data_IF_621143923548
#
_entry.id   IF_621143923548
#
_cell.length_a   1.000
_cell.length_b   1.000
_cell.length_c   1.000
_cell.angle_alpha   90.00
_cell.angle_beta   90.00
_cell.angle_gamma   90.00
#
_symmetry.space_group_name_H-M   'P 1'
#
loop_
_entity.id
_entity.type
_entity.pdbx_description
1 polymer ?
#
# COMPACT_ATOMS: atom_id res chain seq x y z
N UNK A 1 23.01 -8.84 4.90
CA UNK A 1 22.08 -8.82 5.66
C UNK A 1 20.89 -9.75 4.89
N UNK A 2 20.32 -10.86 5.44
CA UNK A 2 19.47 -11.60 4.78
C UNK A 2 17.96 -11.10 4.60
N UNK A 3 17.70 -11.05 3.26
CA UNK A 3 16.16 -10.54 2.81
C UNK A 3 15.25 -12.22 2.70
N UNK A 4 14.14 -11.80 3.68
CA UNK A 4 12.90 -13.21 3.66
C UNK A 4 12.50 -13.17 2.24
N UNK A 5 12.08 -14.76 1.98
CA UNK A 5 11.80 -15.03 0.61
C UNK A 5 10.26 -14.70 0.52
N UNK A 6 9.49 -13.92 1.18
CA UNK A 6 8.48 -13.18 1.26
C UNK A 6 8.30 -11.90 2.18
N UNK A 7 7.22 -11.04 1.38
CA UNK A 7 7.35 -10.09 2.14
C UNK A 7 5.51 -10.12 2.66
N UNK A 8 5.19 -9.45 3.03
CA UNK A 8 3.47 -9.78 3.56
C UNK A 8 3.20 -8.42 3.52
N UNK A 9 1.85 -8.12 2.84
CA UNK A 9 1.17 -6.99 2.52
C UNK A 9 -0.35 -6.88 3.79
N UNK A 10 -0.63 -5.76 4.33
CA UNK A 10 -1.86 -5.85 4.64
C UNK A 10 -2.86 -5.04 3.87
N UNK A 11 -4.07 -5.70 3.54
CA UNK A 11 -5.27 -5.72 2.54
C UNK A 11 -6.62 -5.66 3.46
N UNK A 12 -6.67 -5.07 4.63
CA UNK A 12 -7.62 -5.02 4.93
C UNK A 12 -8.39 -3.64 5.11
N UNK A 13 -9.53 -3.73 5.05
CA UNK A 13 -10.35 -2.20 5.34
C UNK A 13 -10.16 -1.19 6.06
N UNK A 14 -9.87 -1.42 7.08
CA UNK A 14 -9.28 -0.56 8.01
C UNK A 14 -8.27 0.31 7.68
N UNK A 15 -7.22 -0.52 7.47
CA UNK A 15 -5.67 -0.38 6.88
C UNK A 15 -5.60 0.94 5.72
N UNK A 16 -6.84 0.51 4.78
CA UNK A 16 -6.77 1.10 3.38
C UNK A 16 -7.95 2.47 3.91
N UNK A 17 -8.57 2.84 5.15
CA UNK A 17 -8.91 3.89 5.34
C UNK A 17 -8.28 4.68 5.80
N UNK A 18 -7.12 4.07 6.82
CA UNK A 18 -6.28 4.78 7.46
C UNK A 18 -5.31 5.50 6.63
N UNK A 19 -4.71 4.88 5.55
CA UNK A 19 -3.79 5.37 4.42
C UNK A 19 -4.38 6.25 3.57
N UNK A 20 -5.57 6.20 3.05
CA UNK A 20 -5.99 7.33 2.33
C UNK A 20 -6.65 8.40 2.86
N UNK A 21 -6.90 8.45 4.58
CA UNK A 21 -7.02 9.23 5.18
C UNK A 21 -8.79 9.56 4.97
N UNK A 22 -9.03 8.77 4.97
CA UNK A 22 -10.88 8.55 4.97
C UNK A 22 -11.46 7.98 6.54
N UNK A 23 -10.88 8.80 7.86
CA UNK A 23 -11.56 8.60 8.85
C UNK A 23 -11.40 10.33 9.80
N UNK A 24 -12.40 9.90 10.66
CA UNK A 24 -12.29 11.48 11.70
C UNK A 24 -11.52 11.07 13.00
N UNK A 25 -10.65 12.23 12.99
CA UNK A 25 -9.41 12.15 13.71
C UNK A 25 -10.44 11.97 15.50
N UNK A 26 -9.88 11.29 16.57
CA UNK A 26 -10.42 11.25 17.93
C UNK A 26 -11.68 11.19 17.78
N UNK A 27 -12.66 10.78 16.85
CA UNK A 27 -13.73 9.96 16.63
C UNK A 27 -13.90 8.53 16.54
N UNK A 28 -14.77 7.89 16.80
CA UNK A 28 -14.96 6.68 16.53
C UNK A 28 -15.66 5.82 15.19
N UNK A 29 -14.81 5.80 14.18
CA UNK A 29 -15.15 5.50 12.69
C UNK A 29 -15.95 4.15 12.73
N UNK A 30 -16.67 4.42 11.48
CA UNK A 30 -16.96 2.53 11.92
C UNK A 30 -17.44 2.16 10.03
N UNK A 31 -17.00 1.38 9.86
CA UNK A 31 -16.64 0.86 8.60
C UNK A 31 -17.71 -0.56 8.16
N UNK A 32 -18.21 -0.54 7.13
CA UNK A 32 -18.99 -1.92 6.98
C UNK A 32 -17.69 -2.82 6.23
N UNK A 33 -17.61 -4.07 6.57
CA UNK A 33 -16.39 -5.03 6.35
C UNK A 33 -16.99 -6.33 5.76
N UNK A 34 -18.57 -6.54 6.35
CA UNK A 34 -19.23 -7.87 5.28
C UNK A 34 -19.79 -7.35 3.55
N UNK A 35 -20.54 -8.62 3.47
CA UNK A 35 -21.19 -8.42 1.91
C UNK A 35 -22.23 -7.94 2.18
N UNK A 36 -22.85 -7.84 0.75
CA UNK A 36 -24.22 -7.19 0.93
C UNK A 36 -25.26 -7.95 1.31
N UNK A 37 -25.18 -8.81 1.58
CA UNK A 37 -25.68 -10.02 2.16
C UNK A 37 -25.87 -10.56 3.32
N UNK A 38 -24.23 -9.94 3.71
CA UNK A 38 -24.28 -10.22 5.32
C UNK A 38 -23.13 -8.99 5.76
N UNK A 39 -24.10 -7.93 5.96
CA UNK A 39 -23.26 -6.58 7.02
C UNK A 39 -22.82 -6.93 8.11
N UNK A 40 -21.68 -6.64 8.21
CA UNK A 40 -20.80 -6.89 9.04
C UNK A 40 -20.30 -5.19 9.51
N UNK A 41 -20.08 -4.61 10.97
CA UNK A 41 -19.02 -3.27 11.07
C UNK A 41 -18.09 -4.11 11.78
N UNK A 42 -16.87 -2.77 11.47
CA UNK A 42 -15.98 -3.07 12.60
C UNK A 42 -15.39 -1.35 12.51
N UNK A 43 -15.41 -0.64 13.95
CA UNK A 43 -14.95 0.14 14.37
C UNK A 43 -13.77 0.15 15.10
N UNK A 44 -13.46 1.96 14.53
CA UNK A 44 -11.58 2.45 14.96
C UNK A 44 -11.82 3.53 15.31
N UNK A 45 -10.75 4.12 16.55
CA UNK A 45 -10.05 5.15 16.58
C UNK A 45 -9.22 5.31 16.83
N UNK A 46 -8.46 6.79 15.88
CA UNK A 46 -6.88 7.10 15.48
C UNK A 46 -7.05 8.15 16.57
N UNK A 47 -5.77 7.93 17.83
CA UNK A 47 -5.33 9.51 18.29
C UNK A 47 -4.13 9.74 17.60
N UNK A 48 -4.18 10.86 17.03
CA UNK A 48 -2.79 11.00 16.17
C UNK A 48 -2.35 12.35 16.81
N UNK A 49 -1.15 12.32 17.40
CA UNK A 49 -0.49 14.17 17.67
C UNK A 49 -0.74 14.82 16.73
N UNK A 50 -0.83 16.40 17.16
CA UNK A 50 -1.29 17.59 16.64
C UNK A 50 -0.27 17.86 15.58
N UNK A 51 0.88 17.52 15.68
CA UNK A 51 1.86 17.77 14.79
C UNK A 51 1.73 17.21 13.47
N UNK A 52 1.47 15.58 13.40
CA UNK A 52 1.05 14.85 12.42
C UNK A 52 -0.51 14.97 11.47
N UNK A 53 -1.73 15.74 12.71
CA UNK A 53 -2.94 15.95 11.76
C UNK A 53 -2.78 16.80 10.23
N UNK A 54 -1.90 17.65 10.38
CA UNK A 54 -1.71 18.49 8.95
C UNK A 54 -1.46 17.54 7.94
N UNK A 55 -0.90 16.43 7.77
CA UNK A 55 0.30 15.55 7.05
C UNK A 55 -0.92 14.76 6.74
N UNK A 56 -1.52 13.92 7.60
CA UNK A 56 -2.30 12.77 7.71
C UNK A 56 -1.28 11.42 7.07
N UNK A 57 -1.85 10.39 6.90
CA UNK A 57 -1.33 8.97 6.18
C UNK A 57 -0.88 9.22 5.14
N UNK A 58 -0.07 8.38 4.39
CA UNK A 58 -0.01 8.03 2.91
C UNK A 58 0.59 6.80 2.56
N UNK A 59 0.25 5.89 1.57
CA UNK A 59 0.51 5.19 0.95
C UNK A 59 1.90 4.33 1.35
N UNK A 60 2.93 5.38 1.35
CA UNK A 60 4.36 4.93 1.88
C UNK A 60 4.46 4.90 3.38
N UNK A 61 3.26 5.59 4.00
CA UNK A 61 3.59 4.49 5.64
C UNK A 61 2.94 3.77 5.38
N UNK A 62 1.71 3.04 4.60
CA UNK A 62 1.40 1.66 4.62
C UNK A 62 2.96 0.61 4.20
N UNK A 63 3.65 1.45 3.32
CA UNK A 63 4.71 0.33 3.08
C UNK A 63 5.77 0.28 3.95
N UNK A 64 5.40 1.18 4.63
CA UNK A 64 6.68 1.34 5.86
C UNK A 64 5.98 0.08 6.97
N UNK A 65 4.87 0.30 7.19
CA UNK A 65 4.50 -0.77 8.50
C UNK A 65 4.47 -2.02 7.56
N UNK A 66 3.94 -2.49 6.33
CA UNK A 66 4.39 -3.46 5.91
C UNK A 66 5.66 -4.16 6.09
N UNK A 67 6.65 -3.31 5.63
CA UNK A 67 8.04 -4.11 6.01
C UNK A 67 8.52 -4.66 7.05
N UNK A 68 7.92 -3.58 8.43
CA UNK A 68 7.70 -3.25 10.06
C UNK A 68 7.62 -5.08 9.87
N UNK A 69 5.84 -4.84 9.56
CA UNK A 69 5.31 -6.27 9.87
C UNK A 69 5.97 -7.66 9.74
N UNK A 70 6.92 -7.66 8.64
CA UNK A 70 7.46 -8.38 7.54
C UNK A 70 8.47 -8.80 8.88
N UNK A 71 8.96 -7.94 9.29
CA UNK A 71 10.51 -7.47 9.86
C UNK A 71 10.31 -8.66 11.39
N UNK A 72 8.73 -8.12 11.95
CA UNK A 72 8.31 -8.51 13.24
C UNK A 72 7.99 -10.58 12.74
N UNK A 73 7.63 -10.18 11.79
CA UNK A 73 7.05 -12.23 10.82
C UNK A 73 8.27 -13.34 11.32
N UNK A 74 9.73 -12.11 10.45
CA UNK A 74 10.79 -12.47 10.56
C UNK A 74 11.60 -12.95 12.43
N UNK A 75 11.01 -12.78 13.07
CA UNK A 75 11.86 -12.33 14.49
C UNK A 75 13.10 -11.69 14.64
N UNK A 76 13.11 -10.40 14.00
CA UNK A 76 14.27 -9.32 13.70
C UNK A 76 13.50 -8.84 14.98
N UNK A 77 14.83 -8.83 16.14
CA UNK A 77 15.18 -8.00 17.39
C UNK A 77 15.19 -6.76 17.21
N UNK A 78 16.08 -6.27 16.68
CA UNK A 78 17.09 -5.01 16.38
C UNK A 78 16.52 -4.46 14.57
N UNK A 79 16.13 -3.49 14.59
CA UNK A 79 15.58 -2.70 13.09
C UNK A 79 16.03 -1.81 12.99
N UNK A 80 16.82 -1.76 11.48
CA UNK A 80 17.48 -0.33 11.76
C UNK A 80 17.07 0.34 10.40
N UNK A 81 16.57 1.68 9.90
CA UNK A 81 16.62 2.14 8.75
C UNK A 81 16.59 1.53 7.49
N UNK A 82 18.02 1.28 7.48
CA UNK A 82 18.19 0.34 6.20
C UNK A 82 18.25 -1.32 6.27
N UNK A 83 17.33 -1.46 7.21
CA UNK A 83 16.68 -2.99 6.68
C UNK A 83 15.42 -2.66 6.47
N UNK A 84 14.78 -1.63 6.99
CA UNK A 84 13.46 -1.76 6.41
C UNK A 84 13.74 -1.31 4.77
N UNK A 85 14.06 -0.19 4.78
CA UNK A 85 14.28 -0.19 3.35
C UNK A 85 14.89 -1.11 2.26
N UNK A 86 15.36 -2.27 2.59
CA UNK A 86 15.84 -3.52 1.98
C UNK A 86 14.85 -4.45 1.98
N UNK A 87 13.50 -4.19 3.13
CA UNK A 87 12.16 -5.12 2.50
C UNK A 87 11.32 -3.92 2.29
N UNK A 88 11.49 -2.82 1.92
CA UNK A 88 10.57 -2.04 1.23
C UNK A 88 10.64 -2.40 -0.30
N UNK A 89 11.98 -2.51 -0.50
CA UNK A 89 13.00 -2.96 -1.98
C UNK A 89 12.34 -4.35 -2.36
N UNK A 90 12.55 -5.49 -1.41
CA UNK A 90 13.18 -7.01 -1.44
C UNK A 90 14.64 -6.53 -2.37
N UNK A 91 15.42 -5.52 -1.57
CA UNK A 91 17.00 -5.72 -2.26
C UNK A 91 17.81 -5.49 -1.40
N UNK A 92 18.79 -6.92 -1.15
CA UNK A 92 20.30 -6.72 -0.44
C UNK A 92 21.02 -5.28 -1.06
N UNK A 93 20.96 -5.07 -1.60
CA UNK A 93 22.43 -4.02 -2.14
C UNK A 93 21.55 -2.74 -2.25
N UNK A 94 20.18 -2.51 -1.56
CA UNK A 94 19.48 -1.29 -1.95
C UNK A 94 19.73 0.51 -1.02
N UNK A 95 21.08 0.02 0.09
CA UNK A 95 22.05 0.50 0.75
C UNK A 95 22.69 1.08 -0.37
N UNK A 96 23.67 0.78 -1.39
CA UNK A 96 24.69 0.35 -1.66
C UNK A 96 24.14 1.14 -3.29
N UNK A 97 23.28 0.87 -4.26
CA UNK A 97 22.99 2.12 -5.48
C UNK A 97 22.45 3.67 -5.17
N UNK A 98 22.41 4.26 -4.40
CA UNK A 98 22.20 5.57 -4.13
C UNK A 98 23.30 6.25 -3.81
N UNK A 99 23.08 7.57 -4.67
CA UNK A 99 24.13 8.47 -3.77
C UNK A 99 24.08 8.83 -2.30
N UNK A 100 25.16 8.94 -1.82
CA UNK A 100 24.92 9.55 -0.17
C UNK A 100 23.96 10.87 0.08
N UNK A 101 23.53 11.45 -0.73
CA UNK A 101 22.46 12.56 -0.47
C UNK A 101 20.80 11.79 -0.84
N UNK A 102 20.86 10.78 -1.93
CA UNK A 102 19.60 10.09 -2.08
C UNK A 102 19.35 9.13 -0.38
N UNK A 103 19.99 8.25 -0.29
CA UNK A 103 20.11 7.66 0.54
C UNK A 103 19.63 8.41 2.08
N UNK A 104 20.50 9.68 2.61
CA UNK A 104 19.87 10.85 3.45
C UNK A 104 18.69 11.06 3.23
N UNK A 105 18.13 11.42 2.24
CA UNK A 105 17.15 11.67 1.72
C UNK A 105 15.58 10.70 1.88
N UNK A 106 15.92 9.84 1.60
CA UNK A 106 15.07 8.42 2.13
C UNK A 106 15.30 7.74 3.51
N UNK A 107 16.14 7.60 4.22
CA UNK A 107 16.29 7.88 5.40
C UNK A 107 15.46 8.75 6.02
N UNK A 108 15.42 10.26 6.10
CA UNK A 108 14.91 11.32 6.83
C UNK A 108 13.94 11.23 6.39
N UNK A 109 13.20 11.12 5.28
CA UNK A 109 11.55 10.14 5.01
C UNK A 109 10.96 8.99 6.02
N UNK A 110 11.90 8.02 5.96
CA UNK A 110 11.42 7.16 6.76
C UNK A 110 11.71 7.06 8.25
N UNK A 111 12.28 7.86 8.89
CA UNK A 111 12.10 8.72 10.16
C UNK A 111 11.06 9.11 10.75
N UNK A 112 11.02 10.20 9.56
CA UNK A 112 9.73 11.05 9.65
C UNK A 112 8.41 9.98 9.79
N UNK A 113 7.85 8.71 9.04
CA UNK A 113 7.42 8.17 8.83
C UNK A 113 6.93 6.99 10.08
N UNK A 114 8.32 6.65 10.27
CA UNK A 114 8.56 6.38 11.70
C UNK A 114 7.41 6.30 12.97
N UNK A 115 8.09 8.12 13.12
CA UNK A 115 7.97 9.00 14.38
C UNK A 115 6.64 9.05 14.51
N UNK A 116 5.76 9.74 13.42
CA UNK A 116 4.23 9.53 13.28
C UNK A 116 3.62 8.13 13.47
N UNK A 117 3.74 7.24 12.84
CA UNK A 117 3.59 5.93 13.28
C UNK A 117 3.71 5.21 14.56
N UNK A 118 4.75 5.91 15.20
CA UNK A 118 4.87 5.06 16.65
C UNK A 118 4.04 6.16 17.66
N UNK A 119 3.94 7.36 17.21
CA UNK A 119 2.81 7.97 17.87
C UNK A 119 1.69 8.18 17.86
N UNK A 120 1.36 7.25 16.78
CA UNK A 120 -0.23 7.53 16.83
C UNK A 120 -0.89 6.35 17.07
N UNK A 121 -1.70 6.30 18.15
CA UNK A 121 -3.01 5.05 18.89
C UNK A 121 -4.07 4.94 18.16
N UNK A 122 -4.31 3.45 17.54
CA UNK A 122 -5.57 3.25 17.29
C UNK A 122 -5.88 2.30 18.23
N UNK A 123 -7.35 2.13 18.22
CA UNK A 123 -8.74 1.08 19.07
C UNK A 123 -9.09 0.12 17.77
N UNK A 124 -9.19 -0.88 17.76
CA UNK A 124 -10.29 -1.50 16.15
C UNK A 124 -11.09 -2.38 17.31
N UNK A 125 -12.46 -2.42 17.22
CA UNK A 125 -13.57 -2.59 17.55
C UNK A 125 -13.71 -3.60 16.67
N UNK A 126 -13.36 -5.12 16.63
CA UNK A 126 -14.48 -6.02 15.59
C UNK A 126 -15.25 -7.08 16.27
N UNK A 127 -16.07 -7.19 16.82
CA UNK A 127 -16.66 -8.15 17.84
C UNK A 127 -17.87 -8.81 17.11
N UNK A 128 -17.84 -7.55 16.43
CA UNK A 128 -18.89 -8.06 15.44
C UNK A 128 -18.75 -9.43 14.64
N UNK A 129 -17.04 -8.93 13.82
CA UNK A 129 -17.06 -10.34 12.73
C UNK A 129 -16.77 -11.48 13.52
N UNK A 130 -15.93 -11.27 15.38
CA UNK A 130 -15.73 -12.02 15.47
C UNK A 130 -16.47 -12.80 15.55
N UNK A 131 -18.15 -12.59 16.10
CA UNK A 131 -18.87 -13.18 16.47
C UNK A 131 -19.82 -13.55 15.54
N UNK A 132 -19.86 -12.90 15.04
CA UNK A 132 -20.63 -13.31 12.92
C UNK A 132 -20.03 -14.14 12.12
N UNK A 133 -18.42 -14.13 12.10
CA UNK A 133 -17.77 -15.09 11.73
C UNK A 133 -17.34 -16.62 12.73
N UNK A 134 -17.56 -16.44 13.49
CA UNK A 134 -17.43 -17.77 14.79
C UNK A 134 -15.87 -17.35 14.39
N UNK A 135 -14.92 -16.74 14.70
CA UNK A 135 -13.89 -16.65 14.64
C UNK A 135 -13.11 -17.14 16.72
N UNK A 136 -12.47 -18.24 16.52
CA UNK A 136 -12.24 -18.88 17.97
C UNK A 136 -10.50 -19.06 17.97
N UNK A 137 -10.10 -19.14 19.42
CA UNK A 137 -9.08 -19.41 19.58
C UNK A 137 -8.53 -20.72 19.39
N UNK A 138 -7.75 -21.28 19.85
CA UNK A 138 -7.17 -22.58 19.75
C UNK A 138 -7.78 -23.58 20.71
N UNK A 139 -8.41 -22.58 21.95
CA UNK A 139 -9.11 -23.42 23.11
C UNK A 139 -10.41 -23.90 22.46
N UNK A 140 -11.06 -22.94 21.30
CA UNK A 140 -12.39 -22.86 20.76
C UNK A 140 -13.01 -22.18 21.45
N UNK A 141 -12.95 -20.71 22.14
CA UNK A 141 -13.63 -20.17 22.90
C UNK A 141 -13.63 -18.32 21.59
N UNK A 142 -14.69 -17.75 21.33
CA UNK A 142 -14.82 -16.52 20.67
C UNK A 142 -13.29 -16.04 21.09
N UNK A 143 -12.99 -15.45 20.38
CA UNK A 143 -11.53 -14.76 19.98
C UNK A 143 -12.25 -13.14 20.81
N UNK A 144 -11.69 -12.09 21.65
CA UNK A 144 -12.05 -11.03 22.32
C UNK A 144 -12.24 -9.67 21.32
N UNK A 145 -11.82 -9.56 19.85
CA UNK A 145 -12.34 -8.94 18.97
C UNK A 145 -12.14 -7.40 19.32
N UNK A 146 -11.01 -6.81 20.27
CA UNK A 146 -10.64 -5.61 20.09
C UNK A 146 -8.89 -5.58 19.87
N UNK A 147 -8.29 -4.60 19.44
CA UNK A 147 -6.71 -4.92 19.32
C UNK A 147 -6.46 -3.23 19.53
N UNK A 148 -5.50 -2.73 20.09
CA UNK A 148 -5.25 -1.66 20.46
C UNK A 148 -3.60 -0.77 20.56
N UNK A 149 -3.00 -0.04 20.61
CA UNK A 149 -1.65 0.21 21.04
C UNK A 149 -1.45 1.54 20.05
N UNK A 150 0.10 1.52 20.07
CA UNK A 150 0.40 2.12 19.09
C UNK A 150 0.69 1.91 17.57
N UNK A 151 0.11 2.26 16.67
CA UNK A 151 -0.35 2.03 15.58
C UNK A 151 1.53 0.66 14.82
N UNK A 152 2.66 1.02 15.10
CA UNK A 152 4.17 0.53 15.57
C UNK A 152 4.44 0.73 17.01
N UNK A 153 4.37 -0.69 17.59
CA UNK A 153 4.86 -0.40 18.94
C UNK A 153 6.18 -0.85 18.66
N UNK A 154 6.76 0.06 18.94
CA UNK A 154 8.62 0.23 18.70
C UNK A 154 9.64 1.22 19.74
N UNK A 155 10.77 0.92 19.92
CA UNK A 155 10.99 1.61 20.98
C UNK A 155 12.46 2.19 20.36
N UNK A 156 12.36 3.29 19.93
CA UNK A 156 14.03 4.10 19.36
C UNK A 156 14.79 3.92 20.28
N UNK A 157 16.04 3.46 19.37
CA UNK A 157 17.42 3.52 20.21
C UNK A 157 18.49 4.02 19.06
N UNK A 158 19.96 4.34 19.79
CA UNK A 158 20.88 5.11 19.17
C UNK A 158 20.61 6.21 18.40
N UNK A 159 19.44 7.66 18.96
CA UNK A 159 18.96 8.55 18.08
C UNK A 159 18.50 8.44 16.65
N UNK A 160 17.68 7.16 16.25
CA UNK A 160 17.12 6.57 15.65
C UNK A 160 17.45 5.91 14.37
N UNK A 161 19.21 5.29 14.73
CA UNK A 161 19.50 4.34 14.43
C UNK A 161 19.07 2.66 14.17
N UNK A 162 18.30 2.94 15.53
CA UNK A 162 18.00 1.85 15.56
C UNK A 162 16.40 1.41 16.44
N UNK A 163 15.79 0.14 16.35
CA UNK A 163 14.73 0.18 16.58
C UNK A 163 14.36 -0.85 17.19
N UNK A 164 13.39 -1.19 18.29
CA UNK A 164 13.11 -2.30 19.10
C UNK A 164 11.75 -2.82 19.18
N UNK A 165 11.10 -3.75 18.99
CA UNK A 165 9.72 -4.10 19.23
C UNK A 165 9.51 -4.43 20.87
N UNK A 166 8.86 -3.56 21.21
CA UNK A 166 8.21 -3.47 22.11
C UNK A 166 7.55 -4.58 22.87
N UNK A 167 8.36 -5.49 23.70
CA UNK A 167 7.75 -6.39 24.54
C UNK A 167 6.40 -6.88 24.60
N UNK A 168 5.95 -8.21 24.62
CA UNK A 168 4.77 -8.32 24.50
C UNK A 168 2.95 -7.69 24.00
N UNK A 169 3.79 -6.63 22.91
CA UNK A 169 2.81 -5.93 22.01
C UNK A 169 3.21 -6.05 20.45
N UNK A 170 1.78 -6.55 20.47
CA UNK A 170 1.57 -7.08 19.05
C UNK A 170 1.10 -5.58 17.75
N UNK A 171 1.50 -5.62 16.68
CA UNK A 171 0.80 -4.62 15.50
C UNK A 171 -0.43 -4.50 15.70
N UNK A 172 -1.25 -3.66 15.76
CA UNK A 172 -2.92 -3.67 16.24
C UNK A 172 -3.97 -3.85 15.31
N UNK A 173 -3.10 -2.93 13.53
CA UNK A 173 -3.94 -3.26 12.21
C UNK A 173 -3.22 -4.56 11.96
N UNK A 174 -2.30 -5.04 11.98
CA UNK A 174 -1.87 -6.61 11.90
C UNK A 174 -1.92 -7.57 12.36
N UNK A 175 -2.53 -7.50 13.68
CA UNK A 175 -3.60 -8.09 14.60
C UNK A 175 -4.56 -8.47 13.88
N UNK A 176 -5.61 -7.65 13.95
CA UNK A 176 -7.10 -7.55 13.04
C UNK A 176 -6.79 -8.01 12.19
N UNK A 177 -5.50 -7.54 11.13
CA UNK A 177 -5.72 -8.43 9.79
C UNK A 177 -5.64 -10.09 9.63
N UNK A 178 -4.38 -10.33 10.61
CA UNK A 178 -4.18 -11.81 10.43
C UNK A 178 -5.52 -12.61 11.12
N UNK A 179 -6.23 -11.76 12.35
CA UNK A 179 -7.45 -12.42 12.44
C UNK A 179 -8.75 -12.72 11.65
N UNK A 180 -8.41 -12.24 10.80
CA UNK A 180 -9.95 -12.15 9.64
C UNK A 180 -9.39 -12.03 8.06
N UNK A 181 -8.14 -12.41 8.54
CA UNK A 181 -6.93 -13.48 6.59
C UNK A 181 -7.19 -12.29 5.86
N UNK A 182 -6.89 -11.24 6.17
CA UNK A 182 -6.59 -9.97 5.31
C UNK A 182 -5.30 -9.62 5.24
N UNK A 183 -4.10 -10.93 5.77
CA UNK A 183 -2.44 -10.40 4.97
C UNK A 183 -2.54 -11.39 4.02
N UNK A 184 -1.59 -10.92 2.71
CA UNK A 184 -1.22 -11.64 1.77
C UNK A 184 0.48 -11.55 2.15
N UNK A 185 0.77 -13.10 1.53
CA UNK A 185 2.64 -13.36 1.59
C UNK A 185 2.86 -13.12 0.44
N UNK A 186 3.46 -12.61 -0.07
CA UNK A 186 4.26 -12.21 -1.43
C UNK A 186 5.88 -12.54 -1.59
N UNK A 187 5.81 -13.50 -2.61
CA UNK A 187 6.83 -13.50 -2.78
C UNK A 187 7.99 -12.80 -3.25
N UNK A 188 9.20 -12.20 -3.03
CA UNK A 188 10.03 -11.46 -3.06
C UNK A 188 10.12 -11.19 -4.60
N UNK A 189 10.54 -12.24 -5.84
CA UNK A 189 10.40 -12.25 -6.90
C UNK A 189 9.50 -11.09 -8.00
N UNK A 190 8.36 -11.08 -7.02
CA UNK A 190 7.13 -9.57 -7.81
C UNK A 190 7.42 -8.20 -6.99
N UNK A 191 8.33 -8.01 -6.45
CA UNK A 191 8.73 -6.72 -5.71
C UNK A 191 10.42 -6.55 -5.81
N UNK A 192 11.26 -6.76 -5.66
CA UNK A 192 12.81 -7.30 -6.21
C UNK A 192 13.43 -6.81 -7.47
N UNK A 193 14.31 -5.99 -7.13
CA UNK A 193 14.62 -5.47 -8.71
C UNK A 193 15.13 -6.52 -9.64
N UNK A 194 15.63 -7.76 -8.97
CA UNK A 194 15.98 -8.73 -9.48
C UNK A 194 14.54 -9.83 -9.66
N UNK A 195 15.23 -10.85 -10.72
CA UNK A 195 14.07 -11.93 -11.40
C UNK A 195 12.85 -10.98 -12.43
N UNK A 196 11.76 -11.38 -11.56
CA UNK A 196 10.58 -11.25 -12.87
C UNK A 196 10.80 -9.79 -13.13
N UNK A 197 11.19 -8.69 -12.65
CA UNK A 197 11.12 -7.18 -12.58
C UNK A 197 12.61 -6.92 -12.94
N UNK A 198 13.68 -7.72 -13.07
CA UNK A 198 14.78 -7.33 -13.51
C UNK A 198 15.30 -6.49 -15.11
N UNK A 199 14.35 -6.96 -15.88
CA UNK A 199 14.48 -6.24 -17.47
C UNK A 199 13.80 -5.06 -16.89
N UNK A 200 13.24 -4.42 -16.40
CA UNK A 200 12.57 -3.42 -16.01
C UNK A 200 13.80 -2.17 -15.81
N UNK A 201 13.39 -0.87 -16.87
CA UNK A 201 14.26 0.16 -17.22
C UNK A 201 14.32 1.06 -16.06
N UNK A 202 13.44 0.73 -14.73
CA UNK A 202 13.53 1.90 -14.02
C UNK A 202 14.10 1.73 -12.27
N UNK A 203 14.99 2.07 -11.70
CA UNK A 203 15.36 2.16 -10.25
C UNK A 203 14.13 2.44 -9.16
N UNK A 204 14.63 0.94 -8.11
CA UNK A 204 13.49 1.44 -7.41
C UNK A 204 13.36 2.50 -5.95
N UNK A 205 12.62 3.85 -6.73
CA UNK A 205 12.38 4.75 -6.12
C UNK A 205 11.05 4.82 -5.63
N UNK A 206 11.10 5.64 -4.05
CA UNK A 206 9.70 5.39 -3.63
C UNK A 206 8.31 5.77 -4.39
N UNK A 207 8.20 5.91 -5.19
CA UNK A 207 7.23 5.96 -6.27
C UNK A 207 6.84 4.36 -6.95
N UNK A 208 8.22 4.09 -7.40
CA UNK A 208 8.20 2.73 -7.73
C UNK A 208 7.80 1.50 -6.73
N UNK A 209 8.57 1.83 -5.58
CA UNK A 209 8.27 0.85 -4.54
C UNK A 209 6.56 0.64 -4.48
N UNK A 210 6.12 1.87 -3.96
CA UNK A 210 4.64 1.95 -3.68
C UNK A 210 3.50 1.94 -5.39
N UNK A 211 3.97 1.61 -6.75
CA UNK A 211 3.51 1.12 -7.45
C UNK A 211 3.29 -0.21 -7.45
N UNK A 212 4.27 -0.99 -7.05
CA UNK A 212 4.27 -2.44 -7.15
C UNK A 212 3.14 -3.25 -6.19
N UNK A 213 3.78 -2.16 -4.54
CA UNK A 213 2.71 -3.01 -3.97
C UNK A 213 1.25 -2.85 -3.95
N UNK A 214 1.17 -1.58 -4.88
CA UNK A 214 -0.64 -0.74 -4.58
C UNK A 214 -0.97 -1.70 -5.88
N UNK A 215 -0.32 -2.24 -6.59
CA UNK A 215 -0.60 -3.35 -8.16
C UNK A 215 -0.91 -4.63 -7.59
N UNK A 216 0.13 -5.35 -6.65
CA UNK A 216 -0.27 -6.57 -5.76
C UNK A 216 -1.33 -6.59 -4.93
N UNK A 217 -1.47 -5.46 -4.48
CA UNK A 217 -2.74 -5.47 -3.22
C UNK A 217 -4.00 -5.23 -4.38
N UNK A 218 -3.89 -4.88 -5.25
CA UNK A 218 -4.83 -4.82 -6.45
C UNK A 218 -5.31 -6.08 -6.76
N UNK A 219 -4.57 -6.89 -7.39
CA UNK A 219 -4.63 -7.98 -8.26
C UNK A 219 -4.54 -8.80 -7.07
N UNK A 220 -4.57 -9.01 -5.71
CA UNK A 220 -4.86 -10.37 -5.04
C UNK A 220 -6.23 -9.84 -4.19
N UNK A 221 -6.46 -8.45 -4.46
CA UNK A 221 -8.36 -8.90 -3.85
C UNK A 221 -8.70 -8.63 -5.16
N UNK A 222 -8.70 -8.25 -6.45
CA UNK A 222 -9.57 -9.23 -7.35
C UNK A 222 -9.69 -10.72 -7.89
N UNK A 223 -8.40 -10.87 -7.32
CA UNK A 223 -7.91 -12.41 -7.28
C UNK A 223 -8.86 -13.37 -6.67
N UNK A 224 -9.40 -12.47 -5.33
CA UNK A 224 -10.28 -13.27 -4.32
C UNK A 224 -11.87 -13.06 -4.83
N UNK A 225 -12.60 -12.29 -5.75
CA UNK A 225 -13.49 -12.50 -6.13
C UNK A 225 -13.92 -13.52 -7.06
N UNK A 226 -14.90 -14.55 -6.35
CA UNK A 226 -15.76 -15.39 -7.19
C UNK A 226 -15.86 -15.66 -8.64
N UNK A 227 -15.85 -14.38 -8.98
CA UNK A 227 -16.07 -14.17 -10.55
C UNK A 227 -14.72 -13.24 -11.16
N UNK A 228 -13.93 -14.60 -11.27
CA UNK A 228 -12.53 -13.87 -11.84
C UNK A 228 -13.07 -13.58 -13.56
N UNK A 229 -13.62 -12.59 -13.74
CA UNK A 229 -14.39 -12.60 -14.74
C UNK A 229 -14.15 -10.82 -15.39
N UNK A 230 -13.59 -10.77 -16.62
CA UNK A 230 -13.20 -9.96 -17.62
C UNK A 230 -13.67 -8.26 -17.01
N UNK A 231 -13.32 -7.22 -16.98
CA UNK A 231 -13.62 -6.72 -16.58
C UNK A 231 -13.44 -5.82 -15.05
N UNK A 232 -12.27 -6.36 -14.12
CA UNK A 232 -11.85 -6.14 -13.24
C UNK A 232 -11.08 -4.62 -13.20
N UNK A 233 -10.94 -3.13 -12.87
CA UNK A 233 -10.47 -2.19 -13.05
C UNK A 233 -9.79 -1.52 -11.89
N UNK A 234 -8.28 -1.60 -12.48
CA UNK A 234 -7.66 -0.14 -11.40
C UNK A 234 -7.29 0.97 -12.08
N UNK A 235 -8.31 1.88 -11.36
CA UNK A 235 -8.11 3.39 -11.70
C UNK A 235 -6.79 4.18 -11.67
N UNK A 236 -6.75 5.00 -12.34
CA UNK A 236 -5.27 5.72 -12.31
C UNK A 236 -5.87 7.40 -11.34
N UNK A 237 -7.34 7.30 -11.49
CA UNK A 237 -7.76 8.39 -10.84
C UNK A 237 -8.86 8.55 -9.87
N UNK A 238 -9.06 8.84 -8.93
CA UNK A 238 -10.47 8.64 -7.85
C UNK A 238 -11.51 8.98 -8.64
N UNK A 239 -12.60 8.37 -7.78
CA UNK A 239 -14.13 8.52 -8.67
C UNK A 239 -14.94 8.95 -7.26
N UNK A 240 -14.00 9.46 -5.99
CA UNK A 240 -15.13 9.84 -5.41
C UNK A 240 -15.23 8.61 -4.39
N UNK A 241 -14.85 7.29 -4.90
CA UNK A 241 -15.58 5.85 -4.21
C UNK A 241 -14.51 5.05 -3.93
N UNK A 242 -13.45 5.34 -4.98
CA UNK A 242 -11.86 4.40 -4.96
C UNK A 242 -10.97 5.64 -5.48
N UNK A 243 -10.32 5.36 -4.89
CA UNK A 243 -8.92 6.30 -5.32
C UNK A 243 -8.18 5.60 -6.51
N UNK A 244 -7.87 6.57 -7.51
CA UNK A 244 -6.39 5.97 -8.20
C UNK A 244 -5.20 6.06 -7.30
N UNK A 245 -4.37 5.52 -8.40
CA UNK A 245 -3.27 5.26 -8.51
C UNK A 245 -2.19 6.28 -8.38
N UNK A 246 -2.61 7.50 -8.93
CA UNK A 246 -1.93 8.91 -8.69
C UNK A 246 -2.19 9.35 -7.47
N UNK A 247 -3.30 9.80 -6.56
CA UNK A 247 -4.18 9.99 -5.94
C UNK A 247 -2.71 9.50 -4.27
N UNK A 248 -3.36 7.89 -4.43
CA UNK A 248 -2.44 6.74 -3.71
C UNK A 248 -0.61 7.68 -3.44
N UNK A 249 -0.30 7.31 -4.56
CA UNK A 249 1.42 7.48 -4.56
C UNK A 249 1.86 9.51 -4.63
N UNK A 250 0.73 10.16 -3.95
CA UNK A 250 1.08 11.73 -3.76
C UNK A 250 1.14 12.45 -5.18
N UNK A 251 0.68 12.06 -6.21
CA UNK A 251 0.57 12.64 -7.57
C UNK A 251 -1.28 13.43 -7.43
N UNK A 252 -1.05 14.70 -7.55
CA UNK A 252 -2.10 15.03 -7.65
C UNK A 252 -2.16 16.77 -8.95
N UNK A 253 -2.95 16.52 -9.83
CA UNK A 253 -3.27 17.23 -10.73
C UNK A 253 -2.60 18.94 -10.20
N UNK A 254 -3.47 19.71 -9.17
CA UNK A 254 -3.07 21.00 -8.60
C UNK A 254 -1.97 21.08 -7.78
N UNK A 255 -1.00 20.08 -8.00
CA UNK A 255 0.64 20.15 -7.86
C UNK A 255 1.53 20.73 -9.25
N UNK A 256 0.24 20.40 -10.34
CA UNK A 256 1.17 20.92 -11.54
C UNK A 256 0.37 22.69 -12.04
N UNK A 257 1.42 23.32 -12.44
CA UNK A 257 1.07 24.98 -12.65
C UNK A 257 0.56 24.78 -14.43
N UNK A 258 -0.70 25.43 -14.17
CA UNK A 258 -1.86 24.69 -15.20
C UNK A 258 -1.29 26.30 -16.62
N UNK A 259 -1.01 25.44 -17.64
CA UNK A 259 -0.69 26.84 -18.76
C UNK A 259 -1.99 26.96 -19.71
N UNK A 260 -2.13 28.01 -20.16
CA UNK A 260 -3.51 28.49 -20.91
C UNK A 260 -2.98 28.52 -22.08
N UNK A 261 -3.66 27.78 -23.25
CA UNK A 261 -3.15 28.05 -24.90
C UNK A 261 -4.48 28.02 -25.55
N UNK A 262 -4.16 29.01 -26.21
CA UNK A 262 -5.54 29.30 -27.44
C UNK A 262 -5.24 28.73 -28.41
N UNK A 263 -5.67 27.39 -29.12
CA UNK A 263 -6.07 27.03 -30.04
C UNK A 263 -5.82 27.29 -31.32
N UNK A 264 -5.13 27.81 -32.13
CA UNK A 264 -5.06 28.50 -33.17
C UNK A 264 -5.82 28.45 -35.03
N UNK A 265 -6.44 26.73 -34.48
CA UNK A 265 -7.58 26.31 -35.37
C UNK A 265 -8.86 26.70 -35.17
N UNK A 266 -9.41 27.06 -33.82
CA UNK A 266 -10.58 26.84 -32.98
C UNK A 266 -11.16 28.06 -32.51
N UNK A 267 -9.74 28.71 -32.24
CA UNK A 267 -9.90 29.93 -31.38
C UNK A 267 -10.43 29.76 -29.80
N UNK A 268 -10.81 28.83 -29.15
CA UNK A 268 -10.92 27.77 -27.60
C UNK A 268 -9.46 28.34 -27.22
N UNK A 269 -10.01 28.69 -26.04
CA UNK A 269 -8.64 28.70 -24.62
C UNK A 269 -9.00 27.33 -24.18
N UNK A 270 -7.88 26.50 -23.74
CA UNK A 270 -7.30 25.41 -23.36
C UNK A 270 -6.34 24.89 -22.44
N UNK A 271 -7.13 25.07 -21.24
CA UNK A 271 -6.43 25.37 -19.71
C UNK A 271 -5.92 23.49 -19.52
N UNK A 272 -4.27 23.32 -20.10
CA UNK A 272 -4.02 22.33 -19.89
C UNK A 272 -2.89 22.40 -18.79
N UNK A 273 -2.16 21.32 -18.25
CA UNK A 273 -0.97 20.76 -17.42
C UNK A 273 -0.33 20.02 -18.16
N UNK A 274 0.66 20.43 -19.32
CA UNK A 274 2.33 19.68 -19.61
C UNK A 274 2.61 18.75 -18.90
N UNK A 275 3.45 19.85 -17.74
CA UNK A 275 3.63 18.43 -16.63
C UNK A 275 3.20 17.29 -15.98
N UNK A 276 1.69 17.65 -15.89
CA UNK A 276 0.85 16.69 -15.33
C UNK A 276 0.41 15.36 -16.45
N UNK A 277 0.29 15.73 -17.66
CA UNK A 277 0.05 14.49 -18.92
C UNK A 277 1.38 14.09 -19.04
N UNK A 278 2.74 14.22 -18.53
CA UNK A 278 3.93 13.92 -18.66
C UNK A 278 3.95 13.36 -17.73
N UNK A 279 3.60 13.40 -16.11
CA UNK A 279 3.96 12.51 -14.98
C UNK A 279 2.52 11.32 -15.48
N UNK A 280 1.33 11.40 -15.55
CA UNK A 280 0.93 10.56 -15.73
C UNK A 280 1.02 9.17 -17.17
N UNK A 281 1.48 9.89 -18.17
CA UNK A 281 2.07 9.10 -19.44
C UNK A 281 3.50 8.21 -18.42
N UNK A 282 4.43 8.91 -17.63
CA UNK A 282 5.27 8.02 -16.93
C UNK A 282 5.06 7.10 -16.10
N UNK A 283 3.94 7.63 -15.08
CA UNK A 283 3.23 6.47 -13.87
C UNK A 283 2.82 5.32 -15.07
N UNK A 284 2.24 5.63 -15.87
CA UNK A 284 1.40 5.01 -17.28
C UNK A 284 2.62 3.46 -17.52
N UNK A 285 3.73 4.68 -18.24
CA UNK A 285 4.84 3.34 -18.47
C UNK A 285 5.34 2.12 -17.63
N UNK A 286 5.45 2.89 -16.59
CA UNK A 286 6.49 2.03 -15.17
C UNK A 286 4.88 1.39 -15.01
N UNK A 287 3.64 1.29 -14.50
CA UNK A 287 2.66 0.23 -14.51
C UNK A 287 2.45 -0.87 -15.29
N UNK A 288 2.57 -0.31 -16.80
CA UNK A 288 2.37 -1.23 -17.82
C UNK A 288 3.80 -2.58 -17.74
N UNK A 289 4.88 -1.28 -17.89
CA UNK A 289 6.16 -2.14 -17.61
C UNK A 289 6.08 -3.12 -16.40
N UNK A 290 5.46 -3.18 -15.16
CA UNK A 290 5.66 -3.80 -14.35
C UNK A 290 4.47 -4.75 -14.70
N UNK A 291 3.32 -4.73 -15.11
CA UNK A 291 1.90 -5.66 -15.54
C UNK A 291 2.77 -6.73 -16.71
N UNK A 292 3.63 -6.64 -17.87
CA UNK A 292 4.24 -6.70 -18.93
C UNK A 292 5.41 -8.34 -18.45
N UNK A 293 5.87 -7.61 -17.02
CA UNK A 293 6.30 -8.52 -16.02
C UNK A 293 5.55 -9.74 -15.35
N UNK A 294 4.94 -9.15 -15.00
CA UNK A 294 3.85 -9.88 -14.07
C UNK A 294 2.81 -11.00 -15.46
N UNK A 295 2.78 -10.65 -16.33
CA UNK A 295 1.72 -11.53 -17.44
C UNK A 295 2.90 -12.53 -17.89
N UNK A 296 4.17 -12.14 -18.16
CA UNK A 296 5.22 -12.94 -18.30
C UNK A 296 5.86 -14.14 -17.45
N UNK A 297 5.42 -13.69 -16.38
CA UNK A 297 5.62 -15.14 -14.95
C UNK A 297 4.36 -15.76 -14.71
N UNK A 298 3.51 -15.19 -15.26
CA UNK A 298 2.03 -16.05 -15.11
C UNK A 298 1.16 -15.83 -14.07
N UNK A 299 1.65 -14.65 -13.47
CA UNK A 299 1.11 -13.87 -12.47
C UNK A 299 -0.20 -13.68 -12.51
N UNK A 300 -0.83 -12.69 -14.06
CA UNK A 300 -1.44 -12.22 -14.61
C UNK A 300 -1.61 -12.97 -15.65
N UNK A 301 -2.74 -12.89 -16.14
CA UNK A 301 -3.04 -13.96 -17.58
C UNK A 301 -3.11 -12.57 -18.84
N UNK A 302 -3.86 -11.41 -18.78
CA UNK A 302 -3.48 -10.42 -19.58
C UNK A 302 -4.24 -9.12 -19.09
N UNK A 303 -3.92 -8.30 -19.66
CA UNK A 303 -4.35 -6.73 -19.39
C UNK A 303 -4.51 -5.66 -20.32
N UNK A 304 -5.37 -4.99 -20.48
CA UNK A 304 -5.64 -3.58 -21.35
C UNK A 304 -5.81 -2.45 -20.68
N UNK A 305 -5.26 -1.33 -21.58
CA UNK A 305 -4.61 0.26 -21.48
C UNK A 305 -6.85 0.67 -21.08
N UNK A 306 -7.22 1.29 -20.73
CA UNK A 306 -8.69 1.97 -20.55
C UNK A 306 -8.08 3.44 -20.99
N UNK A 307 -8.57 4.07 -22.06
CA UNK A 307 -8.44 4.98 -22.35
C UNK A 307 -9.74 5.77 -22.99
N UNK A 308 -9.37 7.63 -22.94
CA UNK A 308 -10.64 7.99 -23.08
C UNK A 308 -10.09 8.69 -25.10
N UNK A 309 -10.86 7.55 -25.64
CA UNK A 309 -10.48 7.40 -27.25
C UNK A 309 -9.24 6.90 -27.57
N UNK A 310 -8.99 7.05 -28.96
CA UNK A 310 -7.44 6.13 -29.63
C UNK A 310 -6.15 7.19 -28.50
N UNK A 311 -6.44 8.24 -28.51
CA UNK A 311 -5.54 9.31 -28.81
C UNK A 311 -5.67 9.86 -26.73
N UNK A 312 -6.42 9.74 -26.31
CA UNK A 312 -6.37 10.31 -24.91
C UNK A 312 -5.94 9.78 -23.91
N UNK A 313 -5.57 10.45 -22.73
CA UNK A 313 -4.87 10.31 -21.64
C UNK A 313 -5.39 8.43 -21.18
N UNK A 314 -4.59 7.88 -20.52
CA UNK A 314 -5.05 6.55 -19.84
C UNK A 314 -5.44 6.53 -18.58
N UNK A 315 -6.91 6.04 -18.20
CA UNK A 315 -7.76 6.27 -17.33
C UNK A 315 -7.11 5.27 -16.26
N UNK A 316 -6.62 4.00 -16.59
CA UNK A 316 -6.88 2.98 -15.51
C UNK A 316 -6.22 1.66 -16.33
N UNK A 317 -6.38 0.49 -15.92
CA UNK A 317 -5.83 -1.05 -16.42
C UNK A 317 -6.79 -1.65 -16.11
N UNK A 318 -7.63 -2.70 -17.27
CA UNK A 318 -8.28 -3.80 -17.09
C UNK A 318 -7.85 -5.07 -17.06
N UNK A 319 -8.06 -5.49 -16.09
CA UNK A 319 -7.04 -6.90 -16.05
C UNK A 319 -8.06 -7.78 -16.85
N UNK A 320 -7.78 -8.84 -18.16
CA UNK A 320 -8.31 -9.93 -18.56
C UNK A 320 -7.95 -10.97 -17.88
N UNK A 321 -8.76 -12.23 -17.48
CA UNK A 321 -8.71 -13.33 -17.08
C UNK A 321 -8.32 -13.86 -15.82
N UNK A 322 -7.45 -14.33 -15.34
CA UNK A 322 -7.42 -15.17 -14.14
C UNK A 322 -5.84 -14.09 -13.73
N UNK A 323 -5.99 -14.22 -12.04
CA UNK A 323 -5.02 -13.42 -11.44
C UNK A 323 -4.44 -14.95 -10.68
N UNK A 324 -3.71 -15.62 -11.24
CA UNK A 324 -2.48 -16.58 -10.23
C UNK A 324 -2.32 -16.44 -8.70
N UNK A 325 -2.50 -16.60 -8.04
CA UNK A 325 -1.62 -16.77 -6.54
C UNK A 325 -0.87 -17.37 -6.37
N UNK A 326 0.65 -16.93 -5.75
CA UNK A 326 1.32 -17.35 -5.33
C UNK A 326 1.54 -18.36 -4.05
N UNK A 327 0.42 -18.14 -3.41
CA UNK A 327 0.04 -18.64 -2.00
C UNK A 327 -1.16 -18.56 -1.31
N UNK A 328 -2.05 -19.71 -0.96
CA UNK A 328 -2.61 -19.07 -0.05
C UNK A 328 -3.14 -18.15 0.98
N UNK A 329 -4.13 -17.71 1.30
CA UNK A 329 -4.18 -16.84 2.76
C UNK A 329 -3.59 -17.51 3.53
N UNK A 330 -2.59 -16.94 4.31
CA UNK A 330 -2.29 -17.78 5.64
C UNK A 330 -3.23 -17.13 7.06
#
# INVERSE_FOLDING_TARGET
MWIPENTYINICKVAQEIYKNHYQEDRLNTISVGTAHRPMNCSYMLEIPEEYRAQGFSYYDNVVCDAIYTLYKYEQSRITPGDILQIMTMDEKARFYYTKGTVQKREKRLRESLKKLMNTRIVIDFREEVRLRELIDESGNLLEGLAGGALLPLEEAEEGKAYYFQEGRALPVYQYAETIRQIIRVPKELISPYGVLEKLEFSSTDEVIQLKRILIQRLEIMGNTRNNTNGQRIRYYGNGKEDGILPLIGIRKENFSMESTVSAKTGREKIESRGWKNKVHDVDRKVCQILDAYKECGYIEDYTQLRNGARGLVRGIEILGKVNRFSPRT
#
